data_IF_994475077244
#
_entry.id   IF_994475077244
#
_cell.length_a   1.000
_cell.length_b   1.000
_cell.length_c   1.000
_cell.angle_alpha   90.00
_cell.angle_beta   90.00
_cell.angle_gamma   90.00
#
_symmetry.space_group_name_H-M   'P 1'
#
loop_
_entity.id
_entity.type
_entity.pdbx_description
1 polymer ?
#
# COMPACT_ATOMS: atom_id res chain seq x y z
N UNK A 1 -38.95 -15.29 -18.26
CA UNK A 1 -38.20 -16.76 -17.99
C UNK A 1 -37.74 -17.01 -16.83
N UNK A 2 -38.13 -17.16 -15.55
CA UNK A 2 -36.47 -16.89 -14.49
C UNK A 2 -36.00 -18.36 -14.61
N UNK A 3 -34.47 -18.81 -15.30
CA UNK A 3 -34.49 -19.94 -15.65
C UNK A 3 -33.45 -19.84 -14.29
N UNK A 4 -33.98 -21.05 -13.20
CA UNK A 4 -33.60 -21.05 -12.25
C UNK A 4 -32.70 -22.37 -11.99
N UNK A 5 -31.34 -21.81 -12.76
CA UNK A 5 -30.02 -23.15 -12.54
C UNK A 5 -30.02 -23.71 -11.41
N UNK A 6 -30.25 -25.24 -11.33
CA UNK A 6 -30.05 -25.69 -10.14
C UNK A 6 -28.28 -25.08 -9.53
N UNK A 7 -28.12 -25.59 -8.41
CA UNK A 7 -26.68 -25.06 -7.28
C UNK A 7 -25.95 -25.16 -7.95
N UNK A 8 -25.61 -26.58 -8.21
CA UNK A 8 -24.34 -27.35 -9.08
C UNK A 8 -23.85 -26.18 -10.47
N UNK A 9 -24.76 -26.19 -11.61
CA UNK A 9 -24.27 -25.16 -12.35
C UNK A 9 -24.20 -23.47 -12.18
N UNK A 10 -24.67 -23.16 -11.35
CA UNK A 10 -24.24 -21.79 -10.84
C UNK A 10 -23.33 -21.92 -10.02
N UNK A 11 -22.66 -22.99 -9.49
CA UNK A 11 -21.51 -23.09 -8.61
C UNK A 11 -20.11 -22.83 -9.86
N UNK A 12 -20.95 -23.85 -10.70
CA UNK A 12 -19.48 -24.22 -11.89
C UNK A 12 -19.59 -22.78 -12.60
N UNK A 13 -20.35 -21.95 -12.89
CA UNK A 13 -20.40 -20.80 -13.65
C UNK A 13 -19.65 -19.88 -12.73
N UNK A 14 -20.12 -19.56 -11.62
CA UNK A 14 -19.29 -18.78 -10.76
C UNK A 14 -17.75 -18.82 -10.64
N UNK A 15 -17.48 -20.09 -10.29
CA UNK A 15 -15.94 -20.86 -10.35
C UNK A 15 -15.44 -20.43 -11.62
N UNK A 16 -15.70 -20.91 -12.94
CA UNK A 16 -15.35 -20.64 -14.22
C UNK A 16 -15.01 -19.34 -14.60
N UNK A 17 -15.83 -17.94 -13.81
CA UNK A 17 -15.75 -16.97 -14.14
C UNK A 17 -14.87 -16.34 -13.52
N UNK A 18 -14.81 -16.96 -12.43
CA UNK A 18 -13.46 -16.02 -10.73
C UNK A 18 -12.07 -16.72 -11.61
N UNK A 19 -11.88 -18.21 -11.57
CA UNK A 19 -10.79 -18.82 -12.35
C UNK A 19 -10.28 -17.98 -13.87
N UNK A 20 -11.53 -17.71 -15.11
CA UNK A 20 -10.90 -17.22 -16.33
C UNK A 20 -11.09 -15.67 -16.01
N UNK A 21 -11.66 -15.00 -14.76
CA UNK A 21 -10.93 -13.66 -14.59
C UNK A 21 -9.91 -13.31 -13.83
N UNK A 22 -9.19 -14.43 -12.86
CA UNK A 22 -7.78 -14.26 -12.45
C UNK A 22 -6.92 -14.18 -13.34
N UNK A 23 -7.50 -15.62 -14.46
CA UNK A 23 -6.23 -15.63 -15.64
C UNK A 23 -5.56 -14.60 -16.72
N UNK A 24 -6.92 -14.08 -17.27
CA UNK A 24 -7.07 -12.93 -17.82
C UNK A 24 -6.38 -11.86 -16.97
N UNK A 25 -6.83 -11.21 -15.69
CA UNK A 25 -5.87 -10.68 -14.47
C UNK A 25 -4.24 -10.68 -14.82
N UNK A 26 -3.98 -11.56 -14.88
CA UNK A 26 -2.36 -12.59 -14.98
C UNK A 26 -1.92 -12.12 -16.13
N UNK A 27 -2.68 -12.47 -17.02
CA UNK A 27 -1.61 -12.22 -18.50
C UNK A 27 -2.06 -10.68 -19.19
N UNK A 28 -2.88 -10.25 -18.57
CA UNK A 28 -3.36 -8.82 -18.61
C UNK A 28 -2.52 -7.85 -17.93
N UNK A 29 -1.38 -8.30 -16.86
CA UNK A 29 -0.80 -7.54 -16.42
C UNK A 29 -0.26 -6.26 -16.22
N UNK A 30 0.48 -6.18 -17.60
CA UNK A 30 1.14 -5.29 -17.91
C UNK A 30 0.22 -3.88 -18.58
N UNK A 31 -0.80 -4.38 -18.82
CA UNK A 31 -1.83 -3.46 -18.97
C UNK A 31 -2.84 -3.09 -18.25
N UNK A 32 -3.86 -4.10 -17.46
CA UNK A 32 -4.29 -3.92 -16.14
C UNK A 32 -3.98 -3.19 -15.05
N UNK A 33 -2.76 -3.40 -14.46
CA UNK A 33 -1.83 -2.68 -13.13
C UNK A 33 -2.27 -1.60 -13.83
N UNK A 34 -1.22 -0.64 -14.88
CA UNK A 34 -1.04 0.55 -15.07
C UNK A 34 -2.89 1.39 -15.15
N UNK A 35 -3.76 0.58 -15.83
CA UNK A 35 -4.75 0.84 -16.21
C UNK A 35 -5.78 1.39 -14.58
N UNK A 36 -5.64 0.13 -13.57
CA UNK A 36 -6.01 0.01 -12.30
C UNK A 36 -5.75 1.77 -11.28
N UNK A 37 -3.98 1.42 -11.64
CA UNK A 37 -3.36 3.03 -10.85
C UNK A 37 -4.03 4.22 -10.96
N UNK A 38 -4.16 4.24 -13.06
CA UNK A 38 -4.26 5.16 -13.26
C UNK A 38 -5.53 6.23 -12.88
N UNK A 39 -6.62 4.76 -12.39
CA UNK A 39 -7.74 4.93 -12.39
C UNK A 39 -7.96 6.03 -10.68
N UNK A 40 -7.33 5.40 -9.60
CA UNK A 40 -7.06 5.85 -8.25
C UNK A 40 -6.27 7.22 -8.74
N UNK A 41 -5.07 7.66 -9.48
CA UNK A 41 -4.44 8.39 -9.52
C UNK A 41 -5.54 10.01 -10.34
N UNK A 42 -6.49 9.38 -11.39
CA UNK A 42 -7.12 10.15 -11.85
C UNK A 42 -8.39 10.41 -10.93
N UNK A 43 -8.86 9.87 -10.00
CA UNK A 43 -9.58 10.06 -8.43
C UNK A 43 -8.91 11.35 -7.82
N UNK A 44 -7.61 10.93 -7.34
CA UNK A 44 -6.79 12.18 -6.76
C UNK A 44 -6.53 13.18 -7.32
N UNK A 45 -6.44 13.36 -8.76
CA UNK A 45 -6.19 14.58 -9.43
C UNK A 45 -7.29 15.04 -9.91
N UNK A 46 -8.52 14.43 -10.10
CA UNK A 46 -9.82 15.26 -10.01
C UNK A 46 -10.29 16.58 -9.41
N UNK A 47 -9.72 16.83 -8.04
CA UNK A 47 -9.63 18.28 -7.73
C UNK A 47 -9.22 19.28 -8.10
N UNK A 48 -7.84 18.68 -8.90
CA UNK A 48 -6.61 19.64 -9.56
C UNK A 48 -7.32 20.15 -10.71
N UNK A 49 -7.73 19.08 -11.42
CA UNK A 49 -8.38 19.37 -12.63
C UNK A 49 -9.65 20.13 -12.60
N UNK A 50 -10.64 19.79 -12.21
CA UNK A 50 -11.98 20.69 -11.69
C UNK A 50 -11.57 21.86 -11.27
N UNK A 51 -10.56 22.35 -10.44
CA UNK A 51 -10.25 23.30 -9.72
C UNK A 51 -9.47 24.65 -11.59
N UNK A 52 -8.83 23.87 -12.05
CA UNK A 52 -8.28 24.56 -13.19
C UNK A 52 -8.67 24.82 -14.31
N UNK A 53 -10.05 23.73 -14.44
CA UNK A 53 -11.29 24.07 -15.22
C UNK A 53 -11.88 25.10 -14.75
N UNK A 54 -12.25 24.71 -13.77
CA UNK A 54 -13.79 25.70 -13.24
C UNK A 54 -13.22 27.37 -12.90
N UNK A 55 -11.92 27.61 -11.67
CA UNK A 55 -11.67 28.54 -11.36
C UNK A 55 -10.77 29.45 -12.18
N UNK A 56 -9.63 28.61 -13.10
CA UNK A 56 -8.46 29.31 -13.73
C UNK A 56 -9.38 29.29 -15.37
N UNK A 57 -10.41 28.80 -15.77
CA UNK A 57 -11.06 28.42 -17.00
C UNK A 57 -10.54 27.93 -18.15
N UNK A 58 -9.07 26.95 -17.92
CA UNK A 58 -8.96 25.92 -18.60
C UNK A 58 -9.43 25.14 -19.36
N UNK A 59 -9.17 25.11 -20.54
CA UNK A 59 -10.00 23.93 -21.80
C UNK A 59 -9.44 22.68 -21.04
N UNK A 60 -10.39 21.76 -20.89
CA UNK A 60 -10.44 20.73 -20.04
C UNK A 60 -9.15 19.92 -20.33
N UNK A 61 -9.05 19.40 -21.73
CA UNK A 61 -7.55 18.82 -22.28
C UNK A 61 -6.19 19.80 -21.33
N UNK A 62 -6.71 21.17 -21.45
CA UNK A 62 -5.20 21.56 -20.82
C UNK A 62 -5.19 21.87 -19.35
N UNK A 63 -6.10 21.57 -18.67
CA UNK A 63 -6.53 21.27 -17.29
C UNK A 63 -6.08 19.90 -16.76
N UNK A 64 -6.62 18.78 -17.64
CA UNK A 64 -6.21 17.48 -17.39
C UNK A 64 -4.38 17.47 -18.11
N UNK A 65 -4.43 17.99 -19.14
CA UNK A 65 -2.50 17.75 -18.69
C UNK A 65 -1.73 18.46 -17.75
N UNK A 66 -2.09 19.18 -17.47
CA UNK A 66 -1.58 20.35 -15.92
C UNK A 66 -1.43 19.46 -15.10
N UNK A 67 -2.67 18.91 -14.59
CA UNK A 67 -2.76 18.07 -13.93
C UNK A 67 -1.76 16.72 -13.76
N UNK A 68 -1.72 16.17 -14.88
CA UNK A 68 -0.62 15.31 -15.22
C UNK A 68 0.85 15.93 -15.38
N UNK A 69 0.89 16.72 -15.30
CA UNK A 69 2.35 17.11 -15.46
C UNK A 69 2.84 17.55 -13.99
N UNK A 70 1.78 18.00 -12.94
CA UNK A 70 2.13 18.02 -11.85
C UNK A 70 2.55 16.74 -10.87
N UNK A 71 1.71 15.70 -11.54
CA UNK A 71 1.95 14.21 -10.75
C UNK A 71 3.71 13.93 -11.23
N UNK A 72 3.73 13.79 -12.53
CA UNK A 72 5.20 13.85 -12.84
C UNK A 72 6.37 14.33 -12.01
N UNK A 73 5.93 15.64 -12.08
CA UNK A 73 7.12 16.52 -11.35
C UNK A 73 6.83 16.29 -9.78
N UNK A 74 5.80 15.91 -8.99
CA UNK A 74 5.71 14.94 -7.62
C UNK A 74 6.62 14.14 -7.68
N UNK A 75 6.62 12.85 -8.41
CA UNK A 75 7.17 12.08 -8.91
C UNK A 75 8.59 11.86 -9.10
N UNK A 76 9.04 12.72 -9.99
CA UNK A 76 10.24 13.01 -10.18
C UNK A 76 11.05 13.71 -9.44
N UNK A 77 10.24 14.31 -8.87
CA UNK A 77 10.93 15.13 -7.43
C UNK A 77 11.49 14.16 -6.23
N UNK A 78 10.29 13.26 -5.97
CA UNK A 78 10.48 12.32 -4.86
C UNK A 78 11.41 11.43 -5.29
N UNK A 79 11.44 10.47 -6.86
CA UNK A 79 12.78 9.92 -7.27
C UNK A 79 14.06 10.66 -6.88
N UNK A 80 14.26 12.01 -7.80
CA UNK A 80 15.00 13.25 -7.28
C UNK A 80 15.66 12.56 -5.81
N UNK A 81 14.62 12.99 -4.91
CA UNK A 81 15.15 13.28 -3.43
C UNK A 81 15.76 11.66 -3.28
N UNK A 82 15.19 10.92 -3.61
CA UNK A 82 15.64 9.99 -3.27
C UNK A 82 16.53 9.33 -3.58
N UNK A 83 17.17 9.29 -4.97
CA UNK A 83 18.43 9.12 -5.34
C UNK A 83 19.63 9.71 -5.12
N UNK A 84 19.74 10.88 -4.45
CA UNK A 84 21.01 11.71 -4.03
C UNK A 84 20.78 11.15 -3.12
N UNK A 85 19.52 10.18 -1.64
CA UNK A 85 20.45 9.89 -0.78
C UNK A 85 20.73 8.49 -0.81
N UNK A 86 20.12 7.51 -2.27
CA UNK A 86 20.90 6.41 -2.22
C UNK A 86 22.62 6.57 -3.11
N UNK A 87 22.88 7.61 -3.35
CA UNK A 87 23.54 7.94 -4.13
C UNK A 87 24.81 8.27 -3.02
N UNK A 88 24.52 8.59 -1.82
CA UNK A 88 25.72 8.94 -0.56
C UNK A 88 25.73 7.63 -0.06
N UNK A 89 24.70 6.83 0.22
CA UNK A 89 24.87 5.17 0.50
C UNK A 89 26.14 4.46 -0.49
N UNK A 90 25.94 4.56 -1.49
CA UNK A 90 26.81 4.20 -2.50
C UNK A 90 27.87 4.67 -2.71
N UNK A 91 28.13 5.86 -2.49
CA UNK A 91 29.69 6.38 -2.46
C UNK A 91 30.47 5.94 -1.33
N UNK A 92 29.78 5.40 -0.28
CA UNK A 92 30.11 5.10 0.99
C UNK A 92 30.57 3.47 1.14
N UNK A 93 29.54 2.88 -0.12
CA UNK A 93 29.85 1.30 0.12
C UNK A 93 31.02 0.48 0.40
N UNK A 94 32.48 1.04 -0.04
CA UNK A 94 33.70 0.33 0.55
C UNK A 94 33.44 0.49 1.43
N UNK A 95 33.82 1.71 2.15
CA UNK A 95 33.77 1.75 4.13
C UNK A 95 32.52 1.03 4.78
N UNK A 96 31.72 0.77 4.15
CA UNK A 96 29.83 0.21 4.69
C UNK A 96 30.67 -1.35 5.13
N UNK A 97 31.56 -1.67 3.45
CA UNK A 97 31.55 -3.16 3.82
C UNK A 97 32.89 -3.41 4.77
N UNK A 98 33.86 -2.46 4.86
CA UNK A 98 34.59 -2.84 5.55
C UNK A 98 34.45 -2.74 7.31
N UNK A 99 33.43 -1.89 7.43
CA UNK A 99 33.28 -1.89 9.04
C UNK A 99 32.11 -2.67 9.51
N UNK A 100 31.24 -3.21 8.11
CA UNK A 100 30.47 -4.47 8.88
C UNK A 100 30.99 -5.67 8.67
N UNK A 101 32.57 -5.80 8.08
CA UNK A 101 33.41 -6.82 8.49
C UNK A 101 33.85 -7.04 10.03
N UNK A 102 34.48 -5.61 10.37
CA UNK A 102 34.58 -5.27 11.78
C UNK A 102 33.51 -5.35 12.82
N UNK A 103 32.44 -5.05 12.94
CA UNK A 103 31.30 -5.56 13.63
C UNK A 103 30.92 -6.84 13.83
N UNK A 104 31.54 -7.25 12.40
CA UNK A 104 30.74 -8.86 12.66
C UNK A 104 31.84 -9.18 13.16
N UNK A 105 32.77 -8.95 13.33
CA UNK A 105 34.10 -10.14 13.89
C UNK A 105 34.05 -9.78 15.32
N UNK A 106 33.45 -8.78 15.86
CA UNK A 106 33.41 -8.06 17.14
C UNK A 106 32.24 -9.06 17.94
N UNK A 107 31.06 -8.92 16.82
CA UNK A 107 29.89 -9.72 17.23
C UNK A 107 30.63 -11.61 17.42
N UNK A 108 31.10 -11.53 16.41
CA UNK A 108 31.91 -13.12 16.55
C UNK A 108 32.58 -13.69 17.85
N UNK A 109 32.96 -12.60 18.62
CA UNK A 109 34.37 -12.73 19.36
C UNK A 109 33.06 -12.95 20.83
N UNK A 110 32.67 -12.02 20.59
CA UNK A 110 31.31 -11.81 21.85
C UNK A 110 30.30 -13.43 21.84
N UNK A 111 30.04 -13.93 20.74
CA UNK A 111 29.27 -15.01 21.04
C UNK A 111 29.75 -16.02 21.81
N UNK A 112 31.35 -15.98 20.87
CA UNK A 112 32.17 -17.01 21.10
C UNK A 112 32.65 -17.55 22.34
N UNK A 113 33.06 -16.22 23.33
CA UNK A 113 33.05 -15.61 24.77
C UNK A 113 32.03 -16.21 25.34
N UNK A 114 30.72 -15.26 25.06
CA UNK A 114 29.06 -15.75 25.96
C UNK A 114 28.85 -17.55 25.70
N UNK A 115 29.04 -17.54 24.38
CA UNK A 115 28.40 -19.03 24.32
C UNK A 115 29.18 -20.40 24.02
N UNK A 116 30.40 -20.33 24.47
CA UNK A 116 31.71 -20.96 24.01
C UNK A 116 31.51 -21.65 22.30
N UNK A 117 31.17 -21.42 21.62
CA UNK A 117 30.34 -22.12 19.87
C UNK A 117 32.04 -21.87 19.17
N UNK A 118 32.30 -22.69 19.04
CA UNK A 118 33.42 -22.44 17.67
C UNK A 118 33.77 -22.20 16.79
N UNK A 119 34.35 -20.08 16.35
CA UNK A 119 34.24 -19.85 15.34
C UNK A 119 34.46 -20.29 14.35
N UNK A 120 35.20 -21.49 13.63
CA UNK A 120 35.38 -22.31 12.93
C UNK A 120 34.44 -22.80 11.79
N UNK A 121 33.33 -23.34 12.49
CA UNK A 121 31.83 -23.75 11.47
C UNK A 121 31.54 -22.40 10.87
N UNK A 122 31.34 -20.87 11.60
CA UNK A 122 30.60 -20.08 11.23
C UNK A 122 30.90 -19.59 10.15
N UNK A 123 32.78 -19.89 9.97
CA UNK A 123 33.25 -19.34 8.84
C UNK A 123 32.77 -20.19 7.53
N UNK A 124 33.01 -21.05 7.46
CA UNK A 124 32.57 -22.26 6.46
C UNK A 124 31.29 -21.86 5.95
N UNK A 125 30.10 -21.48 6.77
CA UNK A 125 28.79 -21.35 6.55
C UNK A 125 29.05 -19.70 5.79
N UNK A 126 29.88 -19.02 5.97
CA UNK A 126 29.70 -17.65 5.36
C UNK A 126 30.63 -17.22 4.05
N UNK A 127 31.75 -18.26 3.74
CA UNK A 127 32.15 -18.43 2.76
C UNK A 127 31.54 -18.65 1.50
N UNK A 128 30.31 -20.04 2.07
CA UNK A 128 29.61 -20.14 1.02
C UNK A 128 28.68 -19.21 0.61
N UNK A 129 28.32 -18.89 1.76
CA UNK A 129 27.21 -17.63 1.42
C UNK A 129 27.68 -16.31 0.46
N UNK A 130 29.01 -16.09 0.92
CA UNK A 130 29.44 -14.90 0.39
C UNK A 130 30.02 -15.13 -1.23
N UNK A 131 30.23 -16.35 -1.93
CA UNK A 131 30.70 -16.97 -2.94
C UNK A 131 29.32 -16.76 -4.01
N UNK A 132 28.30 -17.12 -3.52
CA UNK A 132 26.52 -17.50 -3.73
C UNK A 132 26.73 -15.85 -4.15
N UNK A 133 26.76 -14.86 -2.99
CA UNK A 133 26.23 -13.25 -2.99
C UNK A 133 27.19 -12.92 -4.96
N UNK A 134 28.19 -13.35 -4.70
CA UNK A 134 29.43 -12.44 -5.71
C UNK A 134 28.95 -13.16 -7.16
N UNK A 135 28.86 -14.61 -7.17
CA UNK A 135 27.96 -14.96 -8.41
C UNK A 135 26.57 -14.32 -8.88
N UNK A 136 25.87 -14.24 -7.70
CA UNK A 136 24.12 -13.27 -8.22
C UNK A 136 24.55 -11.89 -8.98
N UNK A 137 25.79 -11.47 -8.38
CA UNK A 137 26.11 -9.77 -8.90
C UNK A 137 25.86 -9.70 -10.27
N UNK A 138 26.15 -10.69 -11.27
CA UNK A 138 25.71 -10.84 -12.79
C UNK A 138 24.42 -10.44 -13.17
N UNK A 139 23.37 -11.65 -12.69
CA UNK A 139 22.37 -11.78 -12.57
C UNK A 139 21.19 -10.40 -12.17
N UNK A 140 21.99 -9.52 -11.30
CA UNK A 140 21.33 -8.50 -9.80
C UNK A 140 21.37 -7.09 -11.36
N UNK A 141 22.51 -7.15 -11.69
CA UNK A 141 23.04 -6.24 -13.25
C UNK A 141 21.59 -6.33 -14.41
N UNK A 142 21.40 -7.80 -14.72
CA UNK A 142 20.47 -8.19 -16.13
C UNK A 142 18.83 -8.17 -15.18
N UNK A 143 19.04 -8.02 -14.22
CA UNK A 143 17.34 -8.20 -13.53
C UNK A 143 17.15 -6.79 -13.27
N UNK A 144 18.46 -5.83 -12.86
CA UNK A 144 17.67 -4.51 -12.49
C UNK A 144 17.38 -3.67 -13.83
N UNK A 145 18.01 -3.83 -15.15
CA UNK A 145 17.58 -3.36 -16.38
C UNK A 145 16.48 -4.01 -16.69
N UNK A 146 16.17 -5.09 -16.56
CA UNK A 146 14.61 -5.28 -16.96
C UNK A 146 13.92 -4.60 -16.10
N UNK A 147 13.78 -4.63 -14.51
CA UNK A 147 12.87 -3.96 -14.12
C UNK A 147 12.78 -2.35 -13.85
N UNK A 148 13.87 -1.50 -14.31
CA UNK A 148 13.88 -0.66 -15.08
C UNK A 148 12.73 -0.40 -16.16
N UNK A 149 13.11 -1.21 -17.04
CA UNK A 149 12.74 -1.01 -18.40
C UNK A 149 10.74 -1.38 -17.93
N UNK A 150 10.59 -2.21 -17.40
CA UNK A 150 9.08 -2.64 -17.00
C UNK A 150 8.55 -1.25 -16.25
N UNK A 151 8.98 -0.91 -14.99
CA UNK A 151 9.06 0.33 -14.17
C UNK A 151 8.53 1.48 -15.38
N UNK A 152 9.44 2.09 -16.03
CA UNK A 152 9.08 2.90 -17.10
C UNK A 152 8.50 2.73 -18.02
N UNK A 153 7.79 1.61 -18.65
CA UNK A 153 6.52 1.20 -19.06
C UNK A 153 4.82 1.34 -18.20
N UNK A 154 5.45 0.94 -17.21
CA UNK A 154 4.24 0.59 -16.66
C UNK A 154 3.62 2.36 -15.66
N UNK A 155 4.63 2.92 -15.11
CA UNK A 155 5.09 4.49 -15.26
C UNK A 155 4.17 5.55 -16.66
N UNK A 156 4.71 4.78 -17.81
CA UNK A 156 4.16 5.35 -19.18
C UNK A 156 2.76 5.46 -19.36
N UNK A 157 2.33 4.20 -18.91
CA UNK A 157 0.93 4.06 -19.33
C UNK A 157 0.30 4.24 -18.11
N UNK A 158 0.44 4.74 -16.57
CA UNK A 158 -0.26 4.76 -15.87
C UNK A 158 -0.52 6.54 -15.99
N UNK A 159 0.55 7.33 -16.60
CA UNK A 159 0.54 8.22 -16.64
C UNK A 159 -0.28 8.86 -18.00
N UNK A 160 -0.72 8.08 -19.24
CA UNK A 160 -1.35 7.84 -20.31
C UNK A 160 -2.98 7.93 -20.48
N UNK A 161 -2.94 6.53 -19.25
CA UNK A 161 -4.39 6.27 -19.21
C UNK A 161 -5.32 7.03 -18.03
N UNK A 162 -4.26 7.63 -17.03
CA UNK A 162 -4.26 8.55 -16.26
C UNK A 162 -5.38 10.06 -16.54
N UNK A 163 -4.48 10.51 -17.71
CA UNK A 163 -4.50 11.98 -18.87
C UNK A 163 -5.88 11.20 -19.23
N UNK A 164 -5.85 9.87 -19.92
CA UNK A 164 -7.51 9.71 -20.82
C UNK A 164 -8.84 9.54 -20.01
N UNK A 165 -8.64 8.99 -18.81
CA UNK A 165 -9.38 8.70 -17.76
C UNK A 165 -10.08 10.20 -17.14
N UNK A 166 -9.32 10.85 -16.91
CA UNK A 166 -9.42 12.12 -16.46
C UNK A 166 -9.88 13.10 -17.54
N UNK A 167 -9.32 13.46 -18.53
CA UNK A 167 -10.10 14.00 -20.01
C UNK A 167 -11.64 13.45 -20.41
N UNK A 168 -11.79 12.19 -20.30
CA UNK A 168 -13.08 11.92 -20.94
C UNK A 168 -13.87 11.29 -19.31
N UNK A 169 -13.64 11.67 -18.17
CA UNK A 169 -14.45 11.85 -17.27
C UNK A 169 -15.95 12.00 -17.29
N UNK A 170 -16.35 12.18 -18.19
CA UNK A 170 -17.82 12.66 -18.28
C UNK A 170 -18.21 11.98 -18.98
N UNK A 171 -17.62 11.60 -20.31
CA UNK A 171 -18.09 10.28 -21.41
C UNK A 171 -17.93 9.19 -20.64
N UNK A 172 -17.09 8.41 -19.29
CA UNK A 172 -17.01 7.55 -18.93
C UNK A 172 -18.46 7.27 -17.81
N UNK A 173 -18.59 8.74 -17.33
CA UNK A 173 -20.00 8.86 -16.34
C UNK A 173 -20.95 8.54 -16.67
N UNK A 174 -21.43 9.57 -18.04
CA UNK A 174 -22.63 9.24 -18.82
C UNK A 174 -22.50 7.52 -19.15
N UNK A 175 -21.89 7.14 -19.48
CA UNK A 175 -21.74 6.04 -20.39
C UNK A 175 -22.55 4.96 -19.20
N UNK A 176 -21.42 4.70 -17.92
CA UNK A 176 -21.85 4.55 -16.50
C UNK A 176 -22.96 4.31 -16.19
N UNK A 177 -24.26 5.76 -16.40
CA UNK A 177 -25.40 5.71 -15.56
C UNK A 177 -26.27 5.30 -17.01
N UNK A 178 -25.97 5.41 -18.14
CA UNK A 178 -26.65 5.18 -19.21
C UNK A 178 -27.05 3.43 -19.46
N UNK A 179 -25.90 2.31 -19.27
CA UNK A 179 -25.80 1.09 -19.16
C UNK A 179 -27.04 0.72 -18.03
N UNK A 180 -27.72 1.21 -16.87
CA UNK A 180 -28.46 1.38 -15.96
C UNK A 180 -30.19 1.73 -16.09
N UNK A 181 -30.59 0.98 -16.29
CA UNK A 181 -32.43 1.62 -16.33
C UNK A 181 -32.68 2.80 -15.65
N UNK A 182 -33.62 3.74 -15.85
CA UNK A 182 -33.84 5.20 -15.22
C UNK A 182 -33.82 5.15 -13.76
N UNK A 183 -34.94 3.74 -13.42
CA UNK A 183 -34.77 3.48 -11.70
C UNK A 183 -33.55 3.17 -11.11
N UNK A 184 -32.67 2.73 -11.77
CA UNK A 184 -31.21 2.52 -11.20
C UNK A 184 -30.39 3.89 -11.44
N UNK A 185 -30.81 4.42 -11.97
CA UNK A 185 -29.43 5.36 -12.13
C UNK A 185 -29.30 6.14 -11.38
N UNK A 186 -29.86 6.60 -10.07
CA UNK A 186 -29.93 7.46 -9.37
C UNK A 186 -28.96 6.92 -8.16
N UNK A 187 -29.21 5.61 -7.65
CA UNK A 187 -28.53 4.56 -6.79
C UNK A 187 -27.12 4.98 -7.39
N UNK A 188 -26.97 4.23 -9.16
CA UNK A 188 -25.46 4.39 -9.78
C UNK A 188 -24.42 5.52 -9.27
N UNK A 189 -25.32 6.14 -9.29
CA UNK A 189 -24.53 8.24 -9.30
C UNK A 189 -24.10 8.05 -7.91
N UNK A 190 -24.99 7.82 -6.89
CA UNK A 190 -24.85 7.88 -4.99
C UNK A 190 -23.35 6.86 -5.05
N UNK A 191 -23.63 5.46 -5.52
CA UNK A 191 -22.29 4.70 -5.66
C UNK A 191 -21.24 5.39 -6.22
N UNK A 192 -21.18 5.95 -7.52
CA UNK A 192 -19.71 6.29 -8.10
C UNK A 192 -19.46 7.75 -6.93
N UNK A 193 -20.26 8.39 -6.66
CA UNK A 193 -20.02 9.52 -5.89
C UNK A 193 -19.27 8.99 -4.19
N UNK A 194 -19.65 8.16 -4.24
CA UNK A 194 -18.96 7.77 -2.58
C UNK A 194 -18.04 7.04 -2.95
N UNK A 195 -17.64 5.89 -3.80
CA UNK A 195 -16.61 5.51 -4.49
C UNK A 195 -15.42 6.69 -4.54
N UNK A 196 -15.76 7.64 -5.32
CA UNK A 196 -14.57 8.63 -5.30
C UNK A 196 -14.15 9.90 -4.23
N UNK A 197 -15.47 9.61 -3.40
CA UNK A 197 -15.00 10.63 -1.98
C UNK A 197 -14.26 9.15 -0.92
N UNK A 198 -14.49 8.17 -0.69
CA UNK A 198 -13.56 7.15 -0.48
C UNK A 198 -12.45 6.93 -0.82
N UNK A 199 -12.10 7.02 -1.74
CA UNK A 199 -10.93 6.37 -2.51
C UNK A 199 -9.95 7.89 -2.58
N UNK A 200 -10.60 9.06 -2.58
CA UNK A 200 -10.28 10.45 -2.43
C UNK A 200 -9.29 10.07 -1.14
N UNK A 201 -10.04 10.32 -0.17
CA UNK A 201 -9.62 10.23 1.38
C UNK A 201 -8.68 9.00 1.60
N UNK A 202 -8.99 8.12 1.31
CA UNK A 202 -7.91 6.99 1.64
C UNK A 202 -6.68 7.50 0.99
N UNK A 203 -6.34 7.69 -0.37
CA UNK A 203 -5.28 8.33 -0.81
C UNK A 203 -4.47 9.35 -0.56
N UNK A 204 -5.20 10.28 -0.20
CA UNK A 204 -4.71 11.30 0.85
C UNK A 204 -4.48 11.22 2.36
N UNK A 205 -5.22 10.08 2.86
CA UNK A 205 -5.03 9.88 4.15
C UNK A 205 -3.27 8.86 3.84
N UNK A 206 -3.12 8.05 3.12
CA UNK A 206 -2.13 6.94 3.06
C UNK A 206 -1.01 8.17 2.89
N UNK A 207 -1.10 9.28 1.85
CA UNK A 207 0.12 9.81 1.77
C UNK A 207 0.56 10.49 2.68
N UNK A 208 -0.50 11.07 3.29
CA UNK A 208 -0.46 12.17 4.77
C UNK A 208 0.48 11.22 5.83
N UNK A 209 0.00 9.79 6.11
CA UNK A 209 0.42 8.75 6.81
C UNK A 209 2.23 8.45 5.71
N UNK A 210 2.38 8.28 4.96
CA UNK A 210 3.57 8.22 4.52
C UNK A 210 4.48 9.16 5.18
N UNK A 211 4.34 10.83 4.56
CA UNK A 211 5.49 11.67 5.11
C UNK A 211 5.33 11.58 6.78
N UNK A 212 3.66 11.40 7.60
CA UNK A 212 4.47 11.59 9.07
C UNK A 212 5.44 10.56 9.45
N UNK A 213 5.01 9.14 8.99
CA UNK A 213 6.13 7.90 9.70
C UNK A 213 7.21 8.54 9.15
N UNK A 214 7.79 8.98 7.70
CA UNK A 214 9.23 9.60 6.88
C UNK A 214 9.44 10.45 7.93
N UNK A 215 8.99 11.76 8.37
CA UNK A 215 9.51 12.85 9.49
C UNK A 215 9.79 12.57 10.75
N UNK A 216 8.90 11.47 11.03
CA UNK A 216 9.16 11.09 12.60
C UNK A 216 10.22 9.83 12.60
N UNK A 217 10.66 8.86 11.57
CA UNK A 217 11.42 8.04 11.68
C UNK A 217 12.67 8.87 11.47
N UNK A 218 13.02 10.09 10.28
CA UNK A 218 14.59 11.11 10.34
C UNK A 218 14.55 11.34 11.91
N UNK A 219 13.42 11.91 11.94
CA UNK A 219 13.66 12.67 13.17
C UNK A 219 13.94 11.51 14.49
N UNK A 220 13.92 10.37 14.71
CA UNK A 220 14.44 9.28 15.70
C UNK A 220 15.17 8.79 15.22
N UNK A 221 15.81 8.45 14.39
CA UNK A 221 17.35 8.05 13.83
C UNK A 221 17.90 8.96 13.81
N UNK A 222 17.66 10.23 13.58
CA UNK A 222 19.12 11.56 13.32
C UNK A 222 19.22 11.81 14.83
N UNK A 223 18.09 11.93 15.89
CA UNK A 223 18.36 12.35 17.83
C UNK A 223 19.76 10.87 18.25
N UNK A 224 19.14 9.28 17.24
CA UNK A 224 19.62 8.43 17.87
C UNK A 224 21.10 8.38 17.30
N UNK A 225 21.49 9.34 16.32
CA UNK A 225 23.02 9.18 15.24
C UNK A 225 23.28 8.67 14.42
N UNK A 226 22.35 7.88 13.79
CA UNK A 226 22.18 6.83 12.79
C UNK A 226 22.50 7.54 11.75
N UNK A 227 23.62 6.81 10.90
CA UNK A 227 24.18 7.41 9.47
C UNK A 227 23.04 6.88 9.03
N UNK A 228 23.07 7.68 7.92
CA UNK A 228 21.73 7.80 6.66
C UNK A 228 20.43 7.53 7.21
N UNK A 229 20.09 8.24 8.47
CA UNK A 229 18.75 8.56 8.80
C UNK A 229 17.67 9.45 7.98
N UNK A 230 17.96 10.02 6.97
CA UNK A 230 17.33 10.73 5.94
C UNK A 230 16.84 9.67 5.21
N UNK A 231 17.70 8.78 4.56
CA UNK A 231 17.66 7.72 3.48
C UNK A 231 16.70 6.68 4.04
N UNK A 232 16.99 6.09 5.42
CA UNK A 232 16.20 5.14 6.10
C UNK A 232 14.71 5.65 6.65
N UNK A 233 14.50 6.55 6.88
CA UNK A 233 12.97 7.06 7.01
C UNK A 233 12.28 7.23 5.99
N UNK A 234 13.13 7.99 4.55
CA UNK A 234 12.29 7.77 3.01
C UNK A 234 12.34 6.47 3.24
N UNK A 235 12.51 5.59 3.32
CA UNK A 235 12.51 3.55 3.44
C UNK A 235 11.10 3.48 3.84
N UNK A 236 11.20 4.07 5.31
CA UNK A 236 10.66 3.30 6.28
C UNK A 236 9.26 4.22 5.77
N UNK A 237 9.02 5.23 5.35
CA UNK A 237 7.46 6.08 5.07
C UNK A 237 7.03 5.40 3.60
N UNK A 238 7.87 5.30 2.78
CA UNK A 238 7.58 4.83 1.45
C UNK A 238 7.10 3.48 1.51
N UNK A 239 8.01 2.61 2.17
CA UNK A 239 7.45 1.02 2.03
C UNK A 239 6.17 1.68 3.08
N UNK A 240 6.33 1.55 3.60
CA UNK A 240 4.63 1.87 4.86
C UNK A 240 3.09 1.71 4.04
N UNK A 241 3.48 1.91 2.38
CA UNK A 241 2.35 2.05 1.61
C UNK A 241 1.91 0.26 1.52
N UNK A 242 2.80 -0.24 1.92
CA UNK A 242 2.45 -1.81 1.33
C UNK A 242 2.52 -2.36 2.99
N UNK A 243 1.15 -2.44 3.59
CA UNK A 243 1.15 -3.46 5.19
C UNK A 243 1.99 -4.05 5.29
N UNK A 244 2.41 -4.00 6.67
CA UNK A 244 3.09 -5.56 7.35
C UNK A 244 4.19 -5.84 6.61
N UNK A 245 4.49 -5.17 4.99
CA UNK A 245 5.66 -6.43 4.90
C UNK A 245 7.06 -4.71 4.51
N UNK A 246 5.98 -3.34 4.06
CA UNK A 246 7.13 -2.28 3.88
C UNK A 246 7.77 -2.32 5.46
N UNK A 247 7.36 -2.39 6.70
CA UNK A 247 7.70 -2.32 7.68
C UNK A 247 9.04 -3.12 8.03
N UNK A 248 8.47 -4.17 8.11
CA UNK A 248 9.57 -5.43 7.54
C UNK A 248 10.86 -5.37 7.12
N UNK A 249 11.03 -4.79 5.96
CA UNK A 249 12.22 -4.77 4.87
C UNK A 249 12.56 -2.90 5.42
N UNK A 250 11.76 -2.56 5.85
CA UNK A 250 12.67 -0.50 6.04
C UNK A 250 13.27 -1.08 7.30
N UNK A 251 12.71 -2.04 8.61
CA UNK A 251 13.56 -2.63 9.53
C UNK A 251 14.66 -2.98 9.13
N UNK A 252 14.64 -4.30 8.49
CA UNK A 252 15.85 -4.92 7.73
C UNK A 252 16.75 -4.13 7.72
N UNK A 253 16.53 -3.29 6.75
CA UNK A 253 17.68 -2.19 6.01
C UNK A 253 18.25 -1.41 6.72
N UNK A 254 17.41 -0.80 8.16
CA UNK A 254 17.79 0.23 9.18
C UNK A 254 18.60 -0.56 10.00
N UNK A 255 18.02 -1.81 10.87
CA UNK A 255 19.72 -2.87 11.16
C UNK A 255 20.61 -3.40 10.67
N UNK A 256 20.82 -3.66 9.20
CA UNK A 256 22.00 -3.87 8.52
C UNK A 256 22.58 -2.65 8.44
N UNK A 257 22.05 -1.38 7.61
CA UNK A 257 22.87 -0.61 7.85
C UNK A 257 23.61 0.32 9.04
N UNK A 258 22.46 0.08 10.33
CA UNK A 258 22.80 0.60 11.79
C UNK A 258 24.32 -0.07 12.33
N UNK A 259 24.02 -1.67 11.81
CA UNK A 259 24.97 -2.83 12.47
C UNK A 259 26.36 -1.88 11.62
N UNK A 260 26.04 -1.90 10.10
CA UNK A 260 27.29 -1.86 9.91
C UNK A 260 28.31 -0.43 9.72
N UNK A 261 27.72 0.48 10.53
CA UNK A 261 27.93 1.55 10.52
C UNK A 261 28.29 1.99 11.72
N UNK A 262 27.17 1.74 13.15
CA UNK A 262 27.70 1.87 14.67
C UNK A 262 27.84 0.88 15.03
N UNK A 263 27.77 -0.42 15.21
CA UNK A 263 27.73 -2.08 15.85
C UNK A 263 26.42 -2.44 16.35
N UNK A 264 26.81 -3.54 17.09
CA UNK A 264 24.99 -4.03 17.59
C UNK A 264 24.34 -3.10 18.66
N UNK A 265 25.05 -3.03 19.41
CA UNK A 265 24.78 -2.05 20.71
C UNK A 265 23.58 -0.79 20.21
N UNK A 266 23.87 -0.53 18.88
CA UNK A 266 22.72 0.87 18.44
C UNK A 266 21.68 0.19 17.48
N UNK A 267 21.76 -1.00 17.15
CA UNK A 267 20.85 -1.99 16.60
C UNK A 267 19.43 -1.79 16.93
N UNK A 268 19.76 -2.23 18.28
CA UNK A 268 19.08 -2.42 19.43
C UNK A 268 17.71 -1.20 19.67
N UNK A 269 18.17 0.26 19.72
CA UNK A 269 17.69 1.35 19.86
C UNK A 269 17.00 1.34 18.43
N UNK A 270 17.24 1.43 17.18
CA UNK A 270 16.69 1.08 16.09
C UNK A 270 15.51 0.34 16.10
N UNK A 271 15.60 -1.14 16.26
CA UNK A 271 14.58 -1.61 16.97
C UNK A 271 13.47 -1.19 17.70
N UNK A 272 14.04 -0.47 18.82
CA UNK A 272 13.01 0.00 19.75
C UNK A 272 12.29 1.44 19.12
N UNK A 273 13.09 2.30 18.18
CA UNK A 273 12.59 3.07 17.67
C UNK A 273 11.84 2.83 17.06
N UNK A 274 11.88 1.66 15.80
CA UNK A 274 10.71 1.20 14.53
C UNK A 274 9.40 0.77 15.64
N UNK A 275 9.48 0.01 16.32
CA UNK A 275 8.31 -0.63 17.58
C UNK A 275 7.60 0.89 17.77
N UNK A 276 8.25 1.45 18.06
CA UNK A 276 7.98 2.91 19.05
C UNK A 276 6.94 3.44 18.07
N UNK A 277 7.48 3.99 16.73
CA UNK A 277 6.89 4.75 15.76
C UNK A 277 5.72 4.04 14.70
N UNK A 278 5.82 2.68 14.67
CA UNK A 278 5.17 1.88 14.32
C UNK A 278 3.58 1.85 15.28
N UNK A 279 4.10 1.60 16.83
CA UNK A 279 2.95 1.53 17.55
C UNK A 279 1.68 2.72 17.54
N UNK A 280 2.28 4.10 17.03
CA UNK A 280 2.19 5.23 17.48
C UNK A 280 1.52 5.21 15.82
N UNK A 281 1.96 4.81 14.57
CA UNK A 281 1.35 4.65 13.53
C UNK A 281 -0.14 3.62 13.46
N UNK A 282 0.21 2.57 14.04
CA UNK A 282 -0.81 1.92 13.99
C UNK A 282 -1.73 2.25 14.73
N UNK A 283 -1.85 2.88 16.20
CA UNK A 283 -2.98 3.23 17.21
C UNK A 283 -3.27 4.23 16.95
N UNK A 284 -2.71 5.38 16.44
CA UNK A 284 -3.19 6.74 16.21
C UNK A 284 -3.09 7.25 14.70
N UNK A 285 -1.93 6.96 14.05
CA UNK A 285 -2.01 7.37 12.93
C UNK A 285 -3.11 6.66 11.45
N UNK A 286 -2.79 5.64 11.80
CA UNK A 286 -3.70 4.90 10.63
C UNK A 286 -5.38 4.70 11.23
N UNK A 287 -5.84 5.28 12.14
CA UNK A 287 -7.37 5.58 12.72
C UNK A 287 -7.57 6.69 12.09
N UNK A 288 -7.13 7.72 12.72
CA UNK A 288 -6.83 9.41 12.24
C UNK A 288 -6.74 9.24 10.69
N UNK A 289 -5.94 9.29 10.22
CA UNK A 289 -5.97 9.85 8.57
C UNK A 289 -6.10 8.59 7.58
N UNK A 290 -5.82 7.59 7.74
CA UNK A 290 -6.78 6.49 6.91
C UNK A 290 -8.38 6.24 7.52
N UNK A 291 -8.48 5.82 8.50
CA UNK A 291 -9.46 6.65 9.23
C UNK A 291 -11.07 5.14 9.35
N UNK A 292 -11.78 5.55 10.09
CA UNK A 292 -13.02 4.40 9.29
C UNK A 292 -13.54 4.88 8.56
N UNK A 293 -12.75 4.78 6.90
CA UNK A 293 -13.55 5.24 5.61
C UNK A 293 -13.44 4.16 5.07
N UNK A 294 -12.73 3.17 5.24
CA UNK A 294 -12.70 1.63 4.62
C UNK A 294 -12.49 0.62 5.57
N UNK A 295 -14.36 0.61 5.97
CA UNK A 295 -14.23 -0.55 6.47
C UNK A 295 -14.75 -1.72 6.78
N UNK A 296 -13.11 -2.31 5.97
CA UNK A 296 -12.99 -3.94 5.88
C UNK A 296 -12.20 -4.43 6.95
N UNK A 297 -13.02 -5.97 7.15
CA UNK A 297 -12.24 -6.32 8.56
C UNK A 297 -10.75 -6.81 8.37
N UNK A 298 -9.95 -7.02 9.02
CA UNK A 298 -8.65 -7.78 9.11
C UNK A 298 -8.69 -8.80 8.05
N UNK A 299 -9.18 -9.59 8.06
CA UNK A 299 -9.19 -11.16 7.35
C UNK A 299 -9.39 -10.93 5.89
N UNK A 300 -9.88 -9.94 5.32
CA UNK A 300 -10.49 -9.36 4.20
C UNK A 300 -9.54 -8.61 3.58
N UNK A 301 -8.74 -7.93 4.26
CA UNK A 301 -7.70 -7.13 3.76
C UNK A 301 -6.69 -7.87 3.72
N UNK A 302 -6.52 -8.71 4.86
CA UNK A 302 -5.17 -9.70 4.82
C UNK A 302 -5.14 -10.78 3.39
N UNK A 303 -6.09 -11.47 3.34
CA UNK A 303 -6.47 -12.38 2.26
C UNK A 303 -6.16 -11.51 0.93
N UNK A 304 -6.99 -10.35 0.70
CA UNK A 304 -6.86 -9.31 -0.38
C UNK A 304 -5.01 -9.09 -0.82
N UNK A 305 -4.58 -8.44 0.13
CA UNK A 305 -2.96 -8.69 0.24
C UNK A 305 -2.36 -9.35 -0.45
N UNK A 306 -2.55 -10.50 -0.03
CA UNK A 306 -1.95 -11.79 -0.44
C UNK A 306 -2.30 -12.17 -1.80
N UNK A 307 -3.50 -12.31 -2.15
CA UNK A 307 -4.12 -12.69 -3.46
C UNK A 307 -3.77 -11.44 -4.38
N UNK A 308 -3.53 -10.22 -4.06
CA UNK A 308 -3.06 -9.02 -4.31
C UNK A 308 -1.37 -9.47 -5.25
N UNK A 309 -0.81 -9.95 -4.11
CA UNK A 309 0.61 -10.21 -4.19
C UNK A 309 0.72 -11.24 -5.55
N UNK A 310 -0.09 -12.29 -5.28
CA UNK A 310 0.07 -14.02 -6.20
C UNK A 310 -0.39 -13.20 -7.53
N UNK A 311 -1.17 -12.29 -7.80
CA UNK A 311 -1.83 -11.97 -9.28
C UNK A 311 -0.84 -11.00 -9.88
N UNK A 312 0.08 -9.49 -9.04
CA UNK A 312 0.40 -8.76 -9.46
C UNK A 312 1.67 -8.73 -8.78
N UNK A 313 2.26 -8.69 -7.63
CA UNK A 313 3.25 -8.65 -7.17
C UNK A 313 2.48 -7.63 -6.05
N UNK A 314 4.01 -6.66 -6.02
CA UNK A 314 3.87 -5.30 -4.78
C UNK A 314 2.61 -4.17 -5.86
N UNK A 315 2.49 -4.35 -6.89
CA UNK A 315 1.54 -3.39 -7.63
C UNK A 315 0.08 -3.74 -7.01
N UNK A 316 0.26 -5.26 -6.84
CA UNK A 316 -1.27 -5.95 -6.41
C UNK A 316 -1.84 -5.95 -5.24
N UNK A 317 -1.04 -5.98 -4.28
CA UNK A 317 -0.67 -5.27 -2.74
C UNK A 317 -1.38 -4.20 -2.66
N UNK A 318 -0.57 -3.27 -3.04
CA UNK A 318 -0.67 -1.70 -2.46
C UNK A 318 -2.47 -2.00 -3.45
N UNK A 319 -3.06 -2.25 -4.70
CA UNK A 319 -4.25 -1.93 -5.38
C UNK A 319 -5.24 -2.68 -4.16
N UNK A 320 -4.98 -3.85 -3.70
CA UNK A 320 -6.33 -4.28 -3.01
C UNK A 320 -6.81 -3.37 -2.28
N UNK A 321 -7.03 -3.26 -1.22
CA UNK A 321 -7.44 -2.39 -0.59
C UNK A 321 -8.25 -1.08 -1.01
N UNK A 322 -7.47 -0.48 -1.74
CA UNK A 322 -9.03 0.41 -2.72
C UNK A 322 -9.95 -0.25 -3.53
N UNK A 323 -9.41 -1.27 -3.85
CA UNK A 323 -10.28 -2.01 -4.82
C UNK A 323 -11.55 -3.08 -4.24
N UNK A 324 -11.12 -3.28 -3.01
CA UNK A 324 -12.01 -4.08 -2.26
C UNK A 324 -12.88 -3.06 -1.46
N UNK A 325 -11.97 -1.38 -1.26
CA UNK A 325 -12.94 -0.75 -0.43
C UNK A 325 -14.07 -0.44 -1.43
N UNK A 326 -13.99 -0.24 -3.28
CA UNK A 326 -14.77 -0.09 -3.68
C UNK A 326 -16.45 -1.44 -4.05
N UNK A 327 -15.79 -2.30 -4.12
CA UNK A 327 -16.21 -3.55 -3.85
C UNK A 327 -17.46 -3.20 -2.42
N UNK A 328 -16.91 -3.33 -1.57
CA UNK A 328 -17.77 -3.06 -0.19
C UNK A 328 -18.92 -2.56 -0.53
N UNK A 329 -18.29 -1.24 -1.15
CA UNK A 329 -19.61 0.35 -1.21
C UNK A 329 -20.71 -0.22 -1.98
N UNK A 330 -20.05 -0.79 -3.02
CA UNK A 330 -21.41 -1.44 -4.51
C UNK A 330 -21.91 -2.95 -3.70
N UNK A 331 -21.25 -3.92 -2.69
CA UNK A 331 -21.82 -4.97 -2.32
C UNK A 331 -22.83 -3.91 -0.95
N UNK A 332 -22.47 -3.34 -0.18
CA UNK A 332 -23.94 -2.63 0.85
C UNK A 332 -24.57 -2.09 0.24
N UNK A 333 -24.65 -1.74 -0.71
CA UNK A 333 -25.95 -1.13 -1.90
C UNK A 333 -26.61 -1.83 -2.62
N UNK A 334 -26.09 -2.83 -3.15
CA UNK A 334 -27.00 -3.57 -4.32
C UNK A 334 -27.37 -4.60 -2.85
N UNK A 335 -28.99 -4.88 -3.40
CA UNK A 335 -29.92 -5.89 -2.54
C UNK A 335 -29.15 -6.94 -2.39
N UNK A 336 -29.06 -7.61 -2.94
CA UNK A 336 -28.78 -9.33 -3.72
C UNK A 336 -27.06 -9.18 -2.70
N UNK A 337 -26.70 -8.20 -2.80
CA UNK A 337 -24.68 -8.54 -2.54
C UNK A 337 -24.66 -8.31 -1.32
N UNK A 338 -25.93 -7.27 -0.24
CA UNK A 338 -25.75 -7.23 1.19
C UNK A 338 -25.00 -7.88 1.99
N UNK A 339 -25.61 -9.49 1.63
CA UNK A 339 -24.84 -10.38 2.64
C UNK A 339 -23.05 -10.45 2.92
N UNK A 340 -22.37 -10.35 1.61
CA UNK A 340 -21.25 -10.02 0.90
C UNK A 340 -20.47 -8.59 1.65
N UNK A 341 -21.02 -7.68 1.38
CA UNK A 341 -20.80 -6.44 2.14
C UNK A 341 -20.63 -6.38 3.86
N UNK A 342 -21.41 -7.40 4.37
CA UNK A 342 -21.48 -7.57 5.90
C UNK A 342 -20.52 -8.80 6.03
N UNK A 343 -20.08 -9.61 5.28
CA UNK A 343 -18.63 -10.77 5.50
C UNK A 343 -17.40 -9.74 5.48
N UNK A 344 -17.84 -8.90 4.40
CA UNK A 344 -16.22 -8.15 4.73
C UNK A 344 -15.84 -6.71 5.52
N UNK A 345 -17.20 -6.66 6.27
CA UNK A 345 -17.18 -5.50 7.10
C UNK A 345 -16.75 -6.01 8.53
N UNK A 346 -16.60 -4.53 9.47
CA UNK A 346 -16.17 -5.18 10.88
C UNK A 346 -17.07 -5.25 11.59
N UNK A 347 -17.06 -6.13 12.89
CA UNK A 347 -17.93 -6.50 13.61
C UNK A 347 -18.49 -4.88 14.07
N UNK A 348 -19.94 -5.23 14.06
CA UNK A 348 -21.03 -4.03 15.02
C UNK A 348 -20.49 -4.32 16.29
N UNK A 349 -20.06 -3.78 16.57
CA UNK A 349 -19.94 -3.57 18.44
C UNK A 349 -21.25 -2.59 18.52
N UNK A 350 -22.37 -3.72 19.06
CA UNK A 350 -23.34 -2.65 19.90
C UNK A 350 -22.94 -1.73 20.52
N UNK A 351 -23.48 -0.49 19.88
CA UNK A 351 -23.49 0.89 20.70
C UNK A 351 -23.78 0.77 22.02
N UNK A 352 -22.98 0.63 22.77
CA UNK A 352 -23.14 0.73 23.95
C UNK A 352 -24.31 1.51 24.96
N UNK A 353 -24.26 2.29 24.63
CA UNK A 353 -25.64 3.62 24.55
C UNK A 353 -26.77 3.06 24.45
N UNK A 354 -27.00 2.61 23.58
CA UNK A 354 -28.40 1.37 22.83
C UNK A 354 -28.56 0.61 24.05
N UNK A 355 -27.67 -0.30 24.11
CA UNK A 355 -27.60 -1.18 25.36
C UNK A 355 -27.85 -0.73 26.86
N UNK A 356 -27.48 0.61 27.42
CA UNK A 356 -27.82 1.24 28.57
C UNK A 356 -29.54 1.13 28.21
N UNK A 357 -29.81 1.91 27.68
CA UNK A 357 -31.16 2.36 27.32
C UNK A 357 -31.65 1.55 27.52
N UNK A 358 -31.98 0.47 26.49
CA UNK A 358 -32.87 -1.13 26.58
C UNK A 358 -32.72 -1.48 28.08
N UNK A 359 -31.63 -1.62 28.74
CA UNK A 359 -31.37 -2.31 30.20
C UNK A 359 -32.66 -1.47 31.29
N UNK A 360 -32.44 0.33 30.91
CA UNK A 360 -33.07 1.19 32.10
C UNK A 360 -34.53 1.01 31.56
N UNK A 361 -35.02 0.77 30.11
CA UNK A 361 -35.96 0.63 29.55
C UNK A 361 -36.95 -0.19 30.23
N UNK A 362 -36.36 -1.72 30.44
CA UNK A 362 -36.93 -3.14 30.51
C UNK A 362 -36.94 -2.82 32.32
N UNK A 363 -36.01 -2.27 33.32
CA UNK A 363 -35.78 -2.18 34.56
C UNK A 363 -37.41 -0.97 34.86
N UNK A 364 -37.57 -0.11 34.15
CA UNK A 364 -38.62 0.73 34.53
C UNK A 364 -39.54 0.33 33.94
N UNK A 365 -40.20 -0.64 33.45
CA UNK A 365 -41.37 -1.97 32.91
C UNK A 365 -41.52 -2.73 34.02
N UNK A 366 -40.73 -3.30 34.96
CA UNK A 366 -40.63 -4.27 35.87
C UNK A 366 -41.58 -3.63 37.17
N UNK A 367 -40.65 -2.10 37.03
CA UNK A 367 -41.41 -1.78 38.78
C UNK A 367 -42.94 -0.98 38.57
N UNK A 368 -43.65 -1.49 37.11
CA UNK A 368 -44.62 -0.83 37.41
C UNK A 368 -46.17 -1.71 36.92
N UNK A 369 -45.75 -3.04 37.15
CA UNK A 369 -46.20 -3.96 37.60
C UNK A 369 -46.07 -4.77 38.46
#
# INVERSE_FOLDING_TARGET
>A
MKNNLSFLPKLALVLFCLISLTYIAILGQSLLAPLLFSFLMAILLLPVGNFLERRLKFKRGLATLLSVILMIVSIGGIIYFFGNQLSDLWADWPLLKEKANVSYHELQKWISHTFGINSQKQLDYLNDSTEKALATSAAIVATTLSTLSSTLLFLGFTLLFTFFILNYRRVLFTFLTSVFSEEHKEKVTEIVSQIQYIIKKYIIGLFLQMLIVTVLMITVLSLLGVKYAVLLGLVAGIFNVVPYLGIFFALLMSCLITFATAGAGKVLLVLIAFVGVHAIDGNVLMPLVVGSKVKINALFAFIGIVVGEMIWGISGMFLCIPYLAMLKIIFDRVDNLKPWGILMGEEHKPDKKKRVYRITKKIKLEEKD
#
